data_IF_529333863597
#
_entry.id   IF_529333863597
#
_cell.length_a   1.000
_cell.length_b   1.000
_cell.length_c   1.000
_cell.angle_alpha   90.00
_cell.angle_beta   90.00
_cell.angle_gamma   90.00
#
_symmetry.space_group_name_H-M   'P 1'
#
loop_
_entity.id
_entity.type
_entity.pdbx_description
1 polymer ?
#
# COMPACT_ATOMS: atom_id res chain seq x y z
N UNK A 1 7.74 10.74 15.50
CA UNK A 1 7.91 9.40 16.38
C UNK A 1 8.14 8.21 15.06
N UNK A 2 6.15 7.94 14.52
CA UNK A 2 6.10 6.85 14.06
C UNK A 2 6.92 6.64 12.69
N UNK A 3 7.33 7.53 11.85
CA UNK A 3 8.10 7.79 10.81
C UNK A 3 9.78 6.99 10.96
N UNK A 4 10.23 7.89 12.18
CA UNK A 4 11.95 7.26 12.63
C UNK A 4 11.99 5.77 13.11
N UNK A 5 10.28 5.40 13.84
CA UNK A 5 10.38 3.84 13.66
C UNK A 5 10.90 2.90 12.58
N UNK A 6 9.76 3.73 11.84
CA UNK A 6 9.69 3.09 10.38
C UNK A 6 11.09 2.71 10.40
N UNK A 7 12.28 3.75 10.28
CA UNK A 7 13.07 4.14 9.43
C UNK A 7 14.49 3.14 10.45
N UNK A 8 13.58 2.56 11.61
CA UNK A 8 14.54 1.44 12.61
C UNK A 8 14.33 0.07 12.23
N UNK A 9 13.68 0.06 11.38
CA UNK A 9 12.43 -1.03 10.80
C UNK A 9 11.45 -1.99 12.59
N UNK A 10 11.31 -1.31 13.08
CA UNK A 10 10.29 -1.27 14.22
C UNK A 10 8.89 -1.06 13.57
N UNK A 11 8.41 -1.89 12.63
CA UNK A 11 6.98 -1.85 12.04
C UNK A 11 6.03 -1.71 12.86
N UNK A 12 5.63 -2.51 13.99
CA UNK A 12 4.65 -2.91 14.90
C UNK A 12 4.59 -1.74 15.50
N UNK A 13 5.37 -0.95 16.13
CA UNK A 13 5.45 0.33 16.84
C UNK A 13 5.08 1.40 16.00
N UNK A 14 5.51 1.77 14.64
CA UNK A 14 5.70 2.31 13.99
C UNK A 14 4.08 2.68 13.68
N UNK A 15 3.41 0.94 12.71
CA UNK A 15 1.95 1.48 12.91
C UNK A 15 0.71 1.73 13.45
N UNK A 16 1.54 1.36 15.47
CA UNK A 16 0.42 2.02 15.93
C UNK A 16 0.29 3.82 16.02
N UNK A 17 1.33 4.52 15.79
CA UNK A 17 1.28 5.35 15.47
C UNK A 17 1.09 6.23 14.39
N UNK A 18 1.55 5.33 13.27
CA UNK A 18 0.41 5.60 12.26
C UNK A 18 -1.09 5.76 11.97
N UNK A 19 -1.72 4.53 12.70
CA UNK A 19 -3.04 4.09 13.23
C UNK A 19 -4.09 5.06 13.41
N UNK A 20 -3.15 5.33 14.91
CA UNK A 20 -3.13 6.51 15.84
C UNK A 20 -3.40 7.91 14.93
N UNK A 21 -2.59 8.06 14.08
CA UNK A 21 -3.18 9.64 13.82
C UNK A 21 -4.09 9.26 12.42
N UNK A 22 -4.40 8.26 12.06
CA UNK A 22 -5.54 8.43 10.93
C UNK A 22 -7.24 8.49 11.78
N UNK A 23 -6.65 7.58 12.66
CA UNK A 23 -7.96 7.64 13.53
C UNK A 23 -8.69 9.27 14.61
N UNK A 24 -7.38 9.96 14.81
CA UNK A 24 -7.46 11.04 15.44
C UNK A 24 -8.11 12.08 13.91
N UNK A 25 -7.72 12.26 13.43
CA UNK A 25 -7.71 12.95 11.89
C UNK A 25 -9.12 12.37 11.46
N UNK A 26 -9.38 10.98 11.09
CA UNK A 26 -11.25 10.62 10.60
C UNK A 26 -11.80 11.17 11.90
N UNK A 27 -11.80 11.00 13.51
CA UNK A 27 -12.77 11.95 14.44
C UNK A 27 -12.66 13.29 14.12
N UNK A 28 -11.87 13.92 14.15
CA UNK A 28 -11.41 15.37 13.68
C UNK A 28 -12.35 15.92 12.78
N UNK A 29 -13.38 15.08 12.09
CA UNK A 29 -14.07 15.18 10.78
C UNK A 29 -13.18 16.10 9.97
N UNK A 30 -11.55 15.99 9.76
CA UNK A 30 -10.99 16.56 8.34
C UNK A 30 -10.76 15.10 7.38
N UNK A 31 -10.23 15.08 6.46
CA UNK A 31 -10.47 14.28 5.39
C UNK A 31 -8.84 14.19 5.41
N UNK A 32 -8.64 12.58 5.41
CA UNK A 32 -7.20 12.63 5.74
C UNK A 32 -6.84 12.99 4.44
N UNK A 33 -6.34 13.80 4.08
CA UNK A 33 -5.48 13.39 2.57
C UNK A 33 -4.03 13.55 2.65
N UNK A 34 -3.57 12.85 3.28
CA UNK A 34 -1.94 12.38 3.17
C UNK A 34 -1.72 10.87 3.02
N UNK A 35 -1.30 10.98 1.90
CA UNK A 35 -1.25 9.74 0.81
C UNK A 35 -0.08 9.09 1.69
N UNK A 36 0.71 9.73 2.35
CA UNK A 36 2.20 9.80 2.69
C UNK A 36 1.70 8.79 3.70
N UNK A 37 0.78 9.12 4.74
CA UNK A 37 0.34 7.91 6.07
C UNK A 37 -0.20 7.05 5.51
N UNK A 38 -0.65 6.93 4.30
CA UNK A 38 -1.52 5.40 4.05
C UNK A 38 -0.43 4.70 3.41
N UNK A 39 0.16 5.01 2.97
CA UNK A 39 1.21 4.42 2.05
C UNK A 39 2.31 3.93 2.91
N UNK A 40 2.59 4.67 4.11
CA UNK A 40 3.44 4.23 4.89
C UNK A 40 3.20 2.91 5.74
N UNK A 41 1.49 3.41 6.95
CA UNK A 41 1.11 2.11 7.35
C UNK A 41 1.04 1.13 6.39
N UNK A 42 0.19 0.99 4.77
CA UNK A 42 0.13 -0.02 3.98
C UNK A 42 1.66 -0.85 4.16
N UNK A 43 2.79 -0.07 3.59
CA UNK A 43 3.83 -0.44 4.23
C UNK A 43 4.77 -1.12 5.10
N UNK A 44 4.43 -0.71 6.21
CA UNK A 44 4.65 -1.95 7.76
C UNK A 44 3.84 -2.98 7.66
N UNK A 45 2.38 -2.86 7.13
CA UNK A 45 1.66 -4.19 6.93
C UNK A 45 2.21 -5.18 6.44
N UNK A 46 2.59 -4.62 4.97
CA UNK A 46 3.73 -5.69 4.17
C UNK A 46 4.51 -6.09 4.60
N UNK A 47 5.51 -5.47 5.81
CA UNK A 47 6.80 -5.83 6.43
C UNK A 47 6.04 -6.87 7.29
N UNK A 48 4.93 -6.91 7.58
CA UNK A 48 4.31 -7.50 8.74
C UNK A 48 3.83 -8.76 8.20
N UNK A 49 3.86 -9.29 6.86
CA UNK A 49 3.01 -10.64 6.09
C UNK A 49 1.80 -9.86 6.44
N UNK A 50 0.95 -8.74 6.47
CA UNK A 50 -0.28 -8.55 7.21
C UNK A 50 -1.38 -8.01 5.32
N UNK A 51 -0.96 -8.68 4.56
CA UNK A 51 -1.28 -8.69 3.31
C UNK A 51 -3.02 -7.80 3.21
N UNK A 52 -4.12 -8.59 3.99
CA UNK A 52 -5.15 -8.15 3.76
C UNK A 52 -5.28 -6.68 4.53
N UNK A 53 -4.61 -6.42 5.39
CA UNK A 53 -4.57 -4.83 6.32
C UNK A 53 -3.83 -3.84 5.29
N UNK A 54 -2.67 -4.77 4.57
CA UNK A 54 -1.58 -3.57 3.76
C UNK A 54 -2.72 -3.74 2.30
N UNK A 55 -3.70 -4.48 1.54
CA UNK A 55 -4.67 -4.21 0.45
C UNK A 55 -5.40 -3.29 1.48
N UNK A 56 -5.83 -2.80 1.84
CA UNK A 56 -6.99 -2.31 2.37
C UNK A 56 -6.15 -0.86 2.51
N UNK A 57 -5.39 -0.58 3.37
CA UNK A 57 -4.89 0.85 3.12
C UNK A 57 -4.05 1.26 1.68
N UNK A 58 -3.77 0.58 0.34
CA UNK A 58 -3.38 0.90 -0.83
C UNK A 58 -4.51 1.13 -1.53
N UNK A 59 -5.49 0.46 -0.98
CA UNK A 59 -6.66 0.47 -1.88
C UNK A 59 -7.61 2.24 -1.22
N UNK A 60 -7.05 2.79 -0.34
CA UNK A 60 -8.04 3.63 0.53
C UNK A 60 -6.97 4.89 -0.13
N UNK A 61 -5.44 4.64 -0.30
CA UNK A 61 -4.22 5.77 -0.95
C UNK A 61 -4.95 5.56 -2.34
N UNK A 62 -5.03 4.12 -2.88
CA UNK A 62 -5.52 4.57 -4.59
C UNK A 62 -6.60 5.28 -5.16
N UNK A 63 -7.14 5.35 -4.02
CA UNK A 63 -8.49 5.98 -4.18
C UNK A 63 -9.06 7.37 -4.15
N UNK A 64 -7.90 8.19 -3.35
CA UNK A 64 -7.55 9.39 -3.10
C UNK A 64 -6.76 10.08 -4.20
N UNK A 65 -5.47 9.21 -4.92
CA UNK A 65 -4.46 9.38 -5.05
C UNK A 65 -3.89 8.36 -5.96
N UNK A 66 -3.75 8.66 -7.32
CA UNK A 66 -3.48 8.05 -8.83
C UNK A 66 -2.52 8.00 -8.80
N UNK A 67 -1.60 6.94 -7.96
CA UNK A 67 -0.15 7.02 -8.37
C UNK A 67 0.41 5.38 -8.52
N UNK A 68 1.36 5.27 -9.07
CA UNK A 68 1.89 3.83 -9.12
C UNK A 68 2.29 3.55 -8.12
N UNK A 69 2.95 3.63 -7.34
CA UNK A 69 3.22 3.38 -6.27
C UNK A 69 2.21 2.54 -4.99
N UNK A 70 0.72 3.39 -4.84
CA UNK A 70 -0.30 3.03 -3.93
C UNK A 70 -0.36 1.60 -5.02
N UNK A 71 -0.84 1.86 -6.69
CA UNK A 71 -1.22 1.06 -7.07
C UNK A 71 -0.68 -0.59 -6.79
N UNK A 72 1.23 -0.41 -7.23
CA UNK A 72 1.66 -1.29 -7.34
C UNK A 72 1.87 -1.92 -6.10
N UNK A 73 1.78 -1.46 -4.81
CA UNK A 73 1.68 -2.06 -4.09
C UNK A 73 0.59 -2.91 -3.51
N UNK A 74 -1.19 -2.41 -4.04
CA UNK A 74 -2.36 -2.97 -4.48
C UNK A 74 -2.32 -3.85 -4.91
N UNK A 75 -1.59 -3.88 -5.99
CA UNK A 75 -1.60 -4.96 -6.63
C UNK A 75 -0.98 -6.06 -6.32
N UNK A 76 0.67 -6.29 -5.73
CA UNK A 76 1.72 -6.99 -4.88
C UNK A 76 0.75 -7.41 -3.96
N UNK A 77 -0.04 -6.58 -2.89
CA UNK A 77 -0.68 -7.47 -1.72
C UNK A 77 -2.01 -8.33 -2.51
N UNK A 78 -2.55 -8.42 -3.32
CA UNK A 78 -3.20 -9.04 -4.39
C UNK A 78 -3.08 -10.19 -4.29
N UNK A 79 -1.81 -10.43 -5.27
CA UNK A 79 -1.00 -11.24 -5.43
C UNK A 79 -0.52 -12.13 -4.06
N UNK A 80 0.00 -12.06 -2.69
CA UNK A 80 0.10 -12.93 -1.81
C UNK A 80 -1.16 -13.02 -1.40
N UNK A 81 -2.20 -12.84 -0.84
CA UNK A 81 -3.40 -12.86 -0.94
C UNK A 81 -4.46 -14.06 -2.44
N UNK A 82 -3.54 -14.07 -3.57
CA UNK A 82 -4.03 -15.49 -3.58
C UNK A 82 -5.30 -14.46 -5.02
N UNK A 83 -5.38 -13.02 -4.87
CA UNK A 83 -6.24 -12.92 -5.80
C UNK A 83 -6.05 -12.29 -7.18
N UNK A 84 -5.27 -13.73 -8.04
CA UNK A 84 -4.41 -13.40 -9.46
C UNK A 84 -5.26 -12.25 -10.29
N UNK A 85 -6.41 -12.44 -10.63
CA UNK A 85 -7.26 -11.78 -11.82
C UNK A 85 -7.48 -10.12 -11.00
N UNK A 86 -7.41 -9.43 -9.47
CA UNK A 86 -7.21 -8.74 -9.31
C UNK A 86 -5.96 -7.91 -9.30
N UNK A 87 -4.90 -8.58 -8.88
CA UNK A 87 -3.34 -8.36 -9.18
C UNK A 87 -3.30 -7.82 -10.59
N UNK A 88 -3.37 -9.15 -11.56
CA UNK A 88 -3.65 -8.44 -13.12
C UNK A 88 -3.78 -7.31 -13.46
N UNK A 89 -5.10 -6.74 -13.66
CA UNK A 89 -5.52 -5.83 -13.69
C UNK A 89 -5.13 -4.65 -12.88
N UNK A 90 -4.97 -4.36 -11.79
CA UNK A 90 -3.77 -3.33 -11.07
C UNK A 90 -2.16 -3.10 -11.30
N UNK A 91 -1.77 -4.36 -11.75
CA UNK A 91 -0.24 -3.66 -11.86
C UNK A 91 -0.29 -3.95 -13.36
N UNK A 92 -1.40 -4.14 -14.18
CA UNK A 92 -1.40 -3.58 -15.89
C UNK A 92 -1.70 -1.68 -15.65
N UNK A 93 -2.46 -1.64 -14.83
CA UNK A 93 -2.40 -0.34 -14.65
C UNK A 93 -0.82 0.64 -14.43
N UNK A 94 -0.96 -0.16 -13.19
CA UNK A 94 0.79 0.00 -12.90
C UNK A 94 1.96 0.28 -14.02
N UNK A 95 1.57 -0.60 -14.87
CA UNK A 95 2.70 -0.47 -16.30
C UNK A 95 2.09 0.56 -17.25
N UNK A 96 1.27 0.91 -17.22
CA UNK A 96 0.35 2.13 -17.91
C UNK A 96 1.25 3.67 -17.06
N UNK A 97 0.81 3.81 -15.61
CA UNK A 97 1.32 4.66 -15.20
C UNK A 97 2.73 5.30 -14.92
N UNK A 98 3.51 4.13 -14.89
CA UNK A 98 5.22 3.96 -14.49
C UNK A 98 5.64 2.60 -15.23
N UNK A 99 5.77 3.04 -16.81
CA UNK A 99 6.30 1.30 -17.56
C UNK A 99 7.34 1.22 -16.85
N UNK A 100 8.56 1.81 -16.56
CA UNK A 100 10.35 1.91 -15.92
C UNK A 100 9.69 1.01 -14.75
N UNK A 101 8.42 0.95 -14.42
CA UNK A 101 8.76 0.12 -13.04
C UNK A 101 8.94 -1.26 -13.41
N UNK A 102 10.53 -1.88 -13.29
CA UNK A 102 10.63 -3.13 -13.41
C UNK A 102 9.82 -4.26 -12.65
N UNK A 103 9.50 -4.19 -11.17
CA UNK A 103 8.89 -4.88 -10.17
C UNK A 103 7.68 -5.00 -11.16
N UNK A 104 6.66 -4.24 -11.74
CA UNK A 104 5.61 -4.17 -11.60
C UNK A 104 5.66 -5.52 -13.31
N UNK A 105 6.39 -5.32 -14.08
CA UNK A 105 6.47 -6.33 -14.75
C UNK A 105 6.78 -7.86 -14.25
N UNK A 106 7.58 -7.81 -13.28
CA UNK A 106 7.75 -9.18 -12.48
C UNK A 106 6.80 -9.73 -11.80
N UNK A 107 5.60 -9.03 -11.12
CA UNK A 107 4.49 -9.03 -10.61
C UNK A 107 3.85 -9.73 -11.97
N UNK A 108 3.39 -8.96 -12.64
CA UNK A 108 2.50 -9.45 -14.09
C UNK A 108 3.02 -10.73 -14.59
N UNK A 109 4.47 -11.09 -15.15
CA UNK A 109 4.74 -12.49 -15.09
C UNK A 109 4.23 -13.46 -14.37
N UNK A 110 4.71 -13.31 -12.88
CA UNK A 110 4.08 -14.22 -12.01
C UNK A 110 2.83 -14.43 -11.97
N UNK A 111 1.31 -13.33 -12.49
CA UNK A 111 0.69 -13.57 -11.96
C UNK A 111 0.00 -14.22 -13.14
N UNK A 112 0.65 -14.49 -14.44
CA UNK A 112 0.27 -14.88 -15.71
C UNK A 112 0.49 -16.40 -16.21
N UNK A 113 2.16 -17.07 -15.00
CA UNK A 113 2.14 -18.04 -15.02
C UNK A 113 1.29 -19.49 -14.28
#
# INVERSE_FOLDING_TARGET
>A
IGHSLYHQADYEQALQYYMRAIRVANLSGQDVKDQLLFQRAGHCYTKLDRWEDAKVMFLMCSEDFKTAFAHFHLGVSCYNLSGYEEAEKVLSLVNYLDPSNADAWAYLALVLL
#
